data_IF_267322832963
#
_entry.id   IF_267322832963
#
_cell.length_a   1.000
_cell.length_b   1.000
_cell.length_c   1.000
_cell.angle_alpha   90.00
_cell.angle_beta   90.00
_cell.angle_gamma   90.00
#
_symmetry.space_group_name_H-M   'P 1'
#
loop_
_entity.id
_entity.type
_entity.pdbx_description
1 polymer ?
#
# COMPACT_ATOMS: atom_id res chain seq x y z
N UNK A 1 -7.13 67.62 16.13
CA UNK A 1 -6.18 66.80 15.81
C UNK A 1 -6.81 65.61 16.58
N UNK A 2 -7.14 64.77 15.39
CA UNK A 2 -7.58 63.66 15.38
C UNK A 2 -7.34 62.14 16.03
N UNK A 3 -7.26 61.67 17.07
CA UNK A 3 -6.92 60.84 17.48
C UNK A 3 -6.78 59.10 16.71
N UNK A 4 -6.39 59.13 16.05
CA UNK A 4 -6.68 57.39 15.41
C UNK A 4 -6.25 56.53 16.30
N UNK A 5 -6.61 55.83 16.78
CA UNK A 5 -6.38 54.79 17.82
C UNK A 5 -6.13 53.35 16.89
N UNK A 6 -5.02 53.16 15.79
CA UNK A 6 -4.47 51.89 15.13
C UNK A 6 -4.31 50.87 15.41
N UNK A 7 -5.03 49.97 15.17
CA UNK A 7 -4.22 48.39 15.07
C UNK A 7 -3.11 48.42 14.77
N UNK A 8 -2.42 47.57 15.20
CA UNK A 8 -0.75 47.68 14.73
C UNK A 8 -0.85 47.00 13.49
N UNK A 9 -2.13 46.06 13.11
CA UNK A 9 -2.05 46.05 11.49
C UNK A 9 -3.81 46.04 11.03
N UNK A 10 -3.91 46.83 9.90
CA UNK A 10 -5.15 46.96 9.59
C UNK A 10 -5.66 45.79 8.75
N UNK A 11 -6.53 45.36 9.00
CA UNK A 11 -7.45 44.32 7.69
C UNK A 11 -8.14 45.62 7.16
N UNK A 12 -8.29 45.20 5.88
CA UNK A 12 -9.19 46.07 4.96
C UNK A 12 -10.76 46.60 5.54
N UNK A 13 -11.04 45.27 6.12
CA UNK A 13 -12.22 45.56 6.98
C UNK A 13 -12.70 46.31 8.62
N UNK A 14 -11.49 46.98 9.19
CA UNK A 14 -11.41 47.87 10.22
C UNK A 14 -12.13 49.00 10.05
N UNK A 15 -12.85 48.90 11.26
CA UNK A 15 -13.87 50.19 11.77
C UNK A 15 -12.96 50.82 12.59
N UNK A 16 -12.93 52.24 12.00
CA UNK A 16 -12.03 53.49 12.72
C UNK A 16 -13.32 54.37 13.34
N UNK A 17 -13.33 54.86 14.87
CA UNK A 17 -13.85 55.27 15.74
C UNK A 17 -13.27 56.81 15.55
N UNK A 18 -14.00 57.86 15.21
CA UNK A 18 -13.63 59.47 15.27
C UNK A 18 -14.51 60.13 16.19
N UNK A 19 -13.89 60.72 17.13
CA UNK A 19 -14.48 61.98 18.14
C UNK A 19 -15.12 62.87 16.90
N UNK A 20 -16.36 63.43 17.32
CA UNK A 20 -16.72 64.54 16.78
C UNK A 20 -16.78 65.52 17.47
N UNK A 21 -16.40 66.79 16.88
CA UNK A 21 -16.51 68.15 18.24
C UNK A 21 -17.18 69.17 18.14
N UNK A 22 -18.09 69.02 17.06
CA UNK A 22 -19.14 70.13 16.97
C UNK A 22 -20.10 69.56 17.07
N UNK A 23 -21.18 70.08 18.07
CA UNK A 23 -22.69 70.21 18.52
C UNK A 23 -22.68 70.55 19.49
N UNK A 24 -24.09 71.89 19.42
CA UNK A 24 -24.18 72.19 20.65
C UNK A 24 -24.84 71.45 21.67
N UNK A 25 -23.73 71.33 22.97
CA UNK A 25 -23.77 71.02 24.37
C UNK A 25 -25.08 69.88 24.27
N UNK A 26 -24.70 68.78 23.84
CA UNK A 26 -25.28 67.55 24.92
C UNK A 26 -24.14 66.92 25.16
N UNK A 27 -23.62 66.46 26.65
CA UNK A 27 -22.66 66.03 27.53
C UNK A 27 -22.94 64.59 26.91
N UNK A 28 -21.88 64.32 25.83
CA UNK A 28 -21.58 62.67 25.23
C UNK A 28 -21.02 62.92 24.13
N UNK A 29 -19.91 63.08 23.64
CA UNK A 29 -18.79 62.84 22.63
C UNK A 29 -19.69 61.79 21.70
N UNK A 30 -20.22 62.20 20.30
CA UNK A 30 -20.74 61.42 19.45
C UNK A 30 -19.86 60.32 19.01
N UNK A 31 -19.63 59.15 19.49
CA UNK A 31 -18.44 58.49 18.54
C UNK A 31 -19.02 57.48 17.10
N UNK A 32 -18.49 58.20 15.87
CA UNK A 32 -18.98 57.61 14.52
C UNK A 32 -17.60 56.53 14.09
N UNK A 33 -18.89 55.82 13.88
CA UNK A 33 -18.17 54.20 13.47
C UNK A 33 -17.41 54.50 11.72
N UNK A 34 -16.68 54.51 10.87
CA UNK A 34 -16.45 54.48 9.26
C UNK A 34 -15.78 53.47 9.10
N UNK A 35 -15.92 52.95 7.93
CA UNK A 35 -15.41 51.94 7.31
C UNK A 35 -14.05 52.61 6.63
N UNK A 36 -12.46 52.17 6.90
CA UNK A 36 -11.58 52.85 6.13
C UNK A 36 -11.09 53.31 5.07
N UNK A 37 -11.95 52.10 3.87
CA UNK A 37 -12.20 53.32 2.52
C UNK A 37 -12.88 54.55 2.69
N UNK A 38 -13.86 54.26 3.44
CA UNK A 38 -15.11 56.11 3.34
C UNK A 38 -14.39 57.24 3.81
N UNK A 39 -13.35 56.11 5.12
CA UNK A 39 -12.36 57.73 5.65
C UNK A 39 -11.20 57.81 4.64
N UNK A 40 -10.60 57.54 3.60
CA UNK A 40 -10.00 57.53 2.25
C UNK A 40 -10.43 58.20 1.46
N UNK A 41 -11.77 57.58 1.22
CA UNK A 41 -12.53 58.62 -0.01
C UNK A 41 -12.54 59.85 0.64
N UNK A 42 -13.18 60.29 1.77
CA UNK A 42 -12.97 61.22 2.81
C UNK A 42 -12.01 62.44 2.51
N UNK A 43 -10.84 61.60 2.93
CA UNK A 43 -9.53 62.39 2.69
C UNK A 43 -9.58 63.18 1.39
N UNK A 44 -9.91 62.13 0.52
CA UNK A 44 -9.26 62.79 -1.33
C UNK A 44 -10.72 63.59 -1.20
N UNK A 45 -11.89 63.68 -0.70
CA UNK A 45 -13.06 64.73 -1.42
C UNK A 45 -12.81 66.16 -0.86
N UNK A 46 -12.31 65.30 0.74
CA UNK A 46 -12.52 66.86 1.61
C UNK A 46 -10.89 67.81 1.78
N UNK A 47 -9.91 67.31 1.41
CA UNK A 47 -8.40 67.51 1.58
C UNK A 47 -7.94 68.03 0.23
N UNK A 48 -8.17 67.33 -0.82
CA UNK A 48 -7.75 67.43 -1.59
C UNK A 48 -8.33 68.61 -3.39
N UNK A 49 -9.68 68.71 -2.87
CA UNK A 49 -10.70 69.72 -3.48
C UNK A 49 -10.02 71.50 -3.72
N UNK A 50 -9.95 71.91 -4.94
CA UNK A 50 -9.67 73.50 -5.08
C UNK A 50 -10.63 74.12 -4.74
N UNK A 51 -11.37 73.27 -4.59
CA UNK A 51 -12.98 74.60 -3.48
C UNK A 51 -13.37 73.36 -2.04
N UNK A 52 -13.08 73.58 -0.96
CA UNK A 52 -13.35 73.33 -0.05
C UNK A 52 -15.14 72.99 0.17
N UNK A 53 -16.13 71.84 0.12
CA UNK A 53 -17.42 71.82 0.51
C UNK A 53 -17.36 72.20 1.59
N UNK A 54 -18.70 72.97 2.25
CA UNK A 54 -19.08 73.70 3.28
C UNK A 54 -19.33 72.52 4.66
N UNK A 55 -18.97 73.62 5.92
CA UNK A 55 -19.20 72.53 6.99
C UNK A 55 -20.56 71.61 7.08
N UNK A 56 -21.74 72.55 6.74
CA UNK A 56 -22.89 71.84 6.53
C UNK A 56 -22.54 70.50 5.79
N UNK A 57 -22.19 70.33 4.74
CA UNK A 57 -22.12 69.48 3.75
C UNK A 57 -21.06 68.29 4.55
N UNK A 58 -20.11 68.58 5.15
CA UNK A 58 -19.47 68.02 5.42
C UNK A 58 -19.84 67.02 6.63
N UNK A 59 -20.80 67.13 7.48
CA UNK A 59 -21.05 67.31 9.19
C UNK A 59 -22.82 66.13 7.93
N UNK A 60 -23.19 66.56 7.00
CA UNK A 60 -24.70 66.08 6.19
C UNK A 60 -23.76 64.31 5.96
N UNK A 61 -22.30 64.94 5.39
CA UNK A 61 -21.66 63.45 4.42
C UNK A 61 -21.33 62.25 5.71
N UNK A 62 -21.00 62.67 6.77
CA UNK A 62 -20.34 62.17 7.95
C UNK A 62 -20.98 61.50 8.24
N UNK A 63 -22.23 62.07 8.64
CA UNK A 63 -23.94 61.44 9.23
C UNK A 63 -23.84 60.09 8.56
N UNK A 64 -24.25 60.20 6.94
CA UNK A 64 -24.88 59.50 5.77
C UNK A 64 -23.57 58.26 6.27
N UNK A 65 -22.42 58.83 6.06
CA UNK A 65 -21.72 57.85 6.21
C UNK A 65 -21.71 56.82 7.21
N UNK A 66 -21.84 57.51 8.34
CA UNK A 66 -21.87 56.74 9.60
C UNK A 66 -23.19 56.03 9.48
N UNK A 67 -24.31 56.60 9.75
CA UNK A 67 -25.47 55.21 9.35
C UNK A 67 -24.98 54.50 8.04
N UNK A 68 -24.60 54.37 6.96
CA UNK A 68 -24.30 53.49 6.36
C UNK A 68 -23.27 52.55 6.57
N UNK A 69 -22.17 52.72 7.82
CA UNK A 69 -21.61 51.61 8.52
C UNK A 69 -22.21 51.07 9.27
N UNK A 70 -23.42 51.91 10.38
CA UNK A 70 -23.95 50.91 11.40
C UNK A 70 -24.94 49.87 10.77
N UNK A 71 -25.76 50.25 9.23
CA UNK A 71 -26.09 49.39 8.64
C UNK A 71 -25.61 48.50 8.20
N UNK A 72 -24.09 48.54 7.52
CA UNK A 72 -23.19 47.44 7.32
C UNK A 72 -22.75 46.62 8.15
N UNK A 73 -23.02 47.25 9.19
CA UNK A 73 -22.15 46.56 10.57
C UNK A 73 -23.30 45.39 11.40
N UNK A 74 -24.77 45.73 11.33
CA UNK A 74 -25.68 45.15 11.97
C UNK A 74 -26.01 44.14 10.67
N UNK A 75 -25.94 44.56 9.58
CA UNK A 75 -26.34 43.18 8.36
C UNK A 75 -25.29 42.43 7.70
N UNK A 76 -24.32 42.78 8.25
CA UNK A 76 -23.07 42.23 7.57
C UNK A 76 -23.47 40.26 8.18
N UNK A 77 -23.32 40.16 9.38
CA UNK A 77 -22.95 39.07 10.39
C UNK A 77 -24.16 38.33 9.99
N UNK A 78 -25.82 38.61 10.13
CA UNK A 78 -26.77 38.39 9.02
C UNK A 78 -26.75 37.59 7.53
N UNK A 79 -26.11 38.68 6.74
CA UNK A 79 -25.46 38.10 5.33
C UNK A 79 -24.77 37.15 5.55
N UNK A 80 -23.89 37.51 6.41
CA UNK A 80 -22.49 35.74 6.43
C UNK A 80 -23.13 34.40 6.86
N UNK A 81 -24.45 34.36 7.87
CA UNK A 81 -25.04 33.59 8.69
C UNK A 81 -25.93 32.76 7.52
N UNK A 82 -26.70 33.81 6.92
CA UNK A 82 -27.39 33.31 5.67
C UNK A 82 -26.82 32.96 4.04
N UNK A 83 -25.93 33.14 3.97
CA UNK A 83 -24.76 32.89 2.80
C UNK A 83 -24.34 31.16 3.45
N UNK A 84 -23.51 31.33 4.28
CA UNK A 84 -23.22 29.77 4.88
C UNK A 84 -24.36 28.96 5.34
N UNK A 85 -25.83 29.12 5.53
CA UNK A 85 -26.91 28.65 6.03
C UNK A 85 -27.39 27.88 4.45
N UNK A 86 -27.11 29.31 3.17
CA UNK A 86 -27.55 28.54 1.89
C UNK A 86 -26.51 27.56 1.26
N UNK A 87 -25.25 27.67 1.54
CA UNK A 87 -24.26 27.03 1.09
C UNK A 87 -24.23 25.53 2.05
N UNK A 88 -24.74 25.37 3.41
CA UNK A 88 -25.45 24.11 3.80
C UNK A 88 -26.41 23.33 2.93
N UNK A 89 -27.41 24.47 3.09
CA UNK A 89 -28.54 23.50 2.30
C UNK A 89 -28.53 23.16 1.15
N UNK A 90 -27.79 23.55 -0.35
CA UNK A 90 -27.20 23.25 -1.31
C UNK A 90 -26.41 22.22 -1.35
N UNK A 91 -25.26 22.28 -0.04
CA UNK A 91 -24.08 20.65 -0.09
C UNK A 91 -25.59 19.75 0.33
N UNK A 92 -26.29 19.82 1.42
CA UNK A 92 -27.20 18.55 1.37
C UNK A 92 -27.85 18.01 0.50
N UNK A 93 -28.56 18.83 -0.13
CA UNK A 93 -29.37 18.91 -1.62
C UNK A 93 -28.64 17.98 -2.16
N UNK A 94 -26.96 18.10 -2.97
CA UNK A 94 -26.02 17.50 -3.60
C UNK A 94 -25.64 16.06 -2.98
N UNK A 95 -25.54 16.35 -1.82
CA UNK A 95 -25.24 15.26 -0.89
C UNK A 95 -26.50 13.95 -0.58
N UNK A 96 -27.60 14.52 -0.85
CA UNK A 96 -29.37 13.75 -0.71
C UNK A 96 -29.23 13.36 -2.31
N UNK A 97 -29.23 14.08 -3.01
CA UNK A 97 -29.10 13.77 -4.45
C UNK A 97 -28.18 12.23 -4.96
N UNK A 98 -27.01 12.96 -4.60
CA UNK A 98 -26.26 11.70 -5.18
C UNK A 98 -26.31 10.12 -4.03
N UNK A 99 -26.92 10.14 -2.98
CA UNK A 99 -26.79 9.44 -2.27
C UNK A 99 -28.41 8.53 -2.85
N UNK A 100 -29.57 9.24 -3.27
CA UNK A 100 -30.65 8.70 -4.11
C UNK A 100 -29.98 7.99 -5.51
N UNK A 101 -29.32 8.52 -5.83
CA UNK A 101 -28.75 7.86 -7.18
C UNK A 101 -27.74 6.77 -6.83
N UNK A 102 -27.30 6.54 -5.93
CA UNK A 102 -26.29 5.51 -5.44
C UNK A 102 -27.29 4.40 -4.99
N UNK A 103 -28.21 4.75 -4.33
CA UNK A 103 -29.11 3.70 -3.53
C UNK A 103 -29.75 3.00 -4.70
N UNK A 104 -30.63 3.98 -5.65
CA UNK A 104 -31.36 4.16 -6.88
C UNK A 104 -30.52 2.39 -7.73
N UNK A 105 -28.68 2.84 -7.95
CA UNK A 105 -27.84 2.10 -9.27
C UNK A 105 -27.55 0.75 -8.21
N UNK A 106 -27.90 0.95 -7.03
CA UNK A 106 -27.32 -0.54 -6.49
C UNK A 106 -28.60 -1.18 -6.15
N UNK A 107 -29.80 -0.75 -6.13
CA UNK A 107 -30.80 -1.66 -6.58
C UNK A 107 -31.11 -2.23 -7.57
N UNK A 108 -30.61 -1.61 -8.87
CA UNK A 108 -30.87 -2.05 -10.07
C UNK A 108 -29.67 -2.74 -10.37
N UNK A 109 -28.17 -2.93 -9.79
CA UNK A 109 -27.61 -3.85 -9.77
C UNK A 109 -28.15 -5.02 -8.83
N UNK A 110 -29.02 -5.07 -7.80
CA UNK A 110 -29.12 -6.50 -6.73
C UNK A 110 -30.20 -6.90 -7.95
N UNK A 111 -31.18 -6.52 -8.88
CA UNK A 111 -32.00 -6.61 -9.68
C UNK A 111 -31.52 -7.35 -10.93
N UNK A 112 -30.20 -6.89 -10.79
CA UNK A 112 -29.42 -8.16 -11.89
C UNK A 112 -28.40 -9.16 -11.45
N UNK A 113 -27.47 -9.56 -12.27
CA UNK A 113 -26.44 -10.69 -11.90
C UNK A 113 -25.51 -10.31 -11.08
N UNK A 114 -25.36 -8.75 -10.05
CA UNK A 114 -24.67 -8.79 -9.13
C UNK A 114 -25.08 -8.05 -7.64
N UNK A 115 -26.30 -9.35 -7.33
CA UNK A 115 -26.68 -9.02 -5.62
C UNK A 115 -25.79 -9.10 -5.11
N UNK A 116 -25.18 -10.45 -5.03
CA UNK A 116 -24.24 -10.78 -3.73
C UNK A 116 -22.71 -9.99 -3.75
N UNK A 117 -22.55 -10.10 -4.90
CA UNK A 117 -21.20 -8.69 -5.09
C UNK A 117 -21.58 -7.45 -4.58
N UNK A 118 -23.01 -6.82 -4.62
CA UNK A 118 -23.50 -5.58 -4.26
C UNK A 118 -23.76 -5.68 -2.52
N UNK A 119 -23.85 -6.86 -1.99
CA UNK A 119 -24.20 -7.13 -0.61
C UNK A 119 -22.81 -7.09 -0.09
N UNK A 120 -22.00 -8.31 -0.59
CA UNK A 120 -20.65 -7.56 0.02
C UNK A 120 -19.82 -5.96 -0.25
N UNK A 121 -20.10 -5.68 -1.21
CA UNK A 121 -19.30 -4.36 -1.32
C UNK A 121 -20.38 -3.56 -0.14
N UNK A 122 -21.98 -3.52 0.08
CA UNK A 122 -22.25 -2.98 0.83
C UNK A 122 -21.85 -3.01 2.35
N UNK A 123 -21.84 -4.42 3.01
CA UNK A 123 -21.95 -4.69 4.38
C UNK A 123 -20.53 -5.01 4.56
N UNK A 124 -19.26 -5.00 4.12
CA UNK A 124 -18.00 -5.01 3.96
C UNK A 124 -17.44 -3.98 3.80
N UNK A 125 -17.84 -2.81 4.31
CA UNK A 125 -16.86 -1.68 3.98
C UNK A 125 -15.43 -1.89 4.12
N UNK A 126 -15.07 -2.32 3.60
CA UNK A 126 -13.70 -2.28 3.09
C UNK A 126 -13.41 -1.08 2.11
N UNK A 127 -12.61 0.06 3.43
CA UNK A 127 -13.04 1.20 2.82
C UNK A 127 -12.43 1.81 1.53
N UNK A 128 -12.00 1.06 0.73
CA UNK A 128 -11.07 1.21 -0.70
C UNK A 128 -12.24 0.89 -1.66
N UNK A 129 -12.63 -0.06 -1.79
CA UNK A 129 -13.75 -0.33 -2.59
C UNK A 129 -15.32 0.19 -2.79
N UNK A 130 -15.87 0.39 -1.57
CA UNK A 130 -16.88 1.49 -1.48
C UNK A 130 -16.66 2.64 -1.72
N UNK A 131 -15.40 2.70 -1.62
CA UNK A 131 -14.96 4.38 -2.38
C UNK A 131 -14.61 4.52 -3.46
N UNK A 132 -14.17 3.51 -4.11
CA UNK A 132 -13.91 3.38 -5.32
C UNK A 132 -15.39 3.27 -6.45
N UNK A 133 -16.42 2.49 -6.29
CA UNK A 133 -17.14 2.58 -6.43
C UNK A 133 -18.32 4.10 -6.06
N UNK A 134 -18.54 4.39 -5.40
CA UNK A 134 -19.26 5.77 -4.47
C UNK A 134 -18.59 6.95 -5.21
N UNK A 135 -17.51 7.22 -5.14
CA UNK A 135 -16.70 8.37 -6.44
C UNK A 135 -16.92 7.96 -8.05
N UNK A 136 -16.97 6.74 -8.43
CA UNK A 136 -17.09 6.21 -10.09
C UNK A 136 -17.69 7.57 -10.42
N UNK A 137 -17.04 8.13 -11.65
CA UNK A 137 -17.80 9.39 -11.93
C UNK A 137 -19.16 9.02 -12.68
N UNK A 138 -19.61 8.09 -12.90
CA UNK A 138 -21.07 7.46 -13.56
C UNK A 138 -22.00 7.20 -12.43
N UNK A 139 -21.51 7.24 -11.48
CA UNK A 139 -22.04 6.68 -9.82
C UNK A 139 -22.15 8.21 -9.03
N UNK A 140 -21.38 8.86 -9.16
CA UNK A 140 -21.29 10.11 -8.18
C UNK A 140 -21.49 11.47 -8.99
N UNK A 141 -22.94 11.33 -9.57
CA UNK A 141 -23.53 12.43 -10.13
C UNK A 141 -25.02 13.08 -9.14
N UNK A 142 -25.19 13.95 -9.38
CA UNK A 142 -26.38 14.93 -9.08
C UNK A 142 -27.54 14.82 -9.80
N UNK A 143 -27.77 13.92 -10.85
CA UNK A 143 -28.77 13.44 -11.84
C UNK A 143 -29.49 12.85 -11.31
N UNK A 144 -30.56 13.02 -11.47
CA UNK A 144 -32.00 11.86 -11.41
C UNK A 144 -31.47 10.58 -11.79
N UNK A 145 -31.31 9.29 -11.83
CA UNK A 145 -31.38 8.12 -12.56
C UNK A 145 -32.54 7.71 -13.30
N UNK A 146 -32.61 8.76 -14.65
CA UNK A 146 -33.89 8.14 -15.24
C UNK A 146 -33.41 6.54 -16.08
N UNK A 147 -34.83 6.40 -16.99
CA UNK A 147 -34.50 4.83 -17.55
C UNK A 147 -33.44 5.13 -18.63
N UNK A 148 -33.37 6.21 -19.20
CA UNK A 148 -32.49 6.48 -20.37
C UNK A 148 -31.45 6.89 -19.97
N UNK A 149 -31.11 7.53 -18.90
CA UNK A 149 -29.99 7.82 -17.96
C UNK A 149 -29.07 6.28 -17.70
N UNK A 150 -30.09 5.52 -16.94
CA UNK A 150 -29.98 4.22 -16.55
C UNK A 150 -29.19 3.43 -18.04
N UNK A 151 -29.53 3.29 -19.30
CA UNK A 151 -29.03 2.66 -20.19
C UNK A 151 -27.96 3.06 -20.77
N UNK A 152 -27.72 4.56 -20.29
CA UNK A 152 -26.17 5.23 -20.60
C UNK A 152 -25.41 4.40 -20.03
N UNK A 153 -25.56 4.46 -18.74
CA UNK A 153 -23.84 3.94 -18.01
C UNK A 153 -24.34 2.26 -17.35
N UNK A 154 -25.18 1.78 -17.95
CA UNK A 154 -25.45 0.05 -17.59
C UNK A 154 -24.06 -0.30 -17.84
N UNK A 155 -23.61 -0.26 -19.21
CA UNK A 155 -22.09 -1.31 -19.60
C UNK A 155 -20.56 -0.75 -19.04
N UNK A 156 -20.70 0.50 -18.50
CA UNK A 156 -19.45 1.00 -17.88
C UNK A 156 -19.64 0.50 -16.12
N UNK A 157 -20.49 0.67 -15.54
CA UNK A 157 -20.95 0.20 -14.33
C UNK A 157 -21.13 -1.48 -14.36
N UNK A 158 -21.64 -1.66 -15.08
CA UNK A 158 -20.98 -3.34 -15.64
C UNK A 158 -19.86 -4.07 -15.34
N UNK A 159 -19.23 -3.32 -16.34
CA UNK A 159 -17.77 -3.84 -16.40
C UNK A 159 -16.97 -3.33 -15.13
N UNK A 160 -17.05 -1.97 -14.35
CA UNK A 160 -16.53 -2.19 -13.23
C UNK A 160 -17.00 -3.12 -12.09
N UNK A 161 -18.40 -3.53 -12.10
CA UNK A 161 -18.65 -4.67 -10.95
C UNK A 161 -18.20 -6.36 -11.46
N UNK A 162 -17.91 -6.39 -12.82
CA UNK A 162 -17.21 -7.31 -12.79
C UNK A 162 -15.81 -7.31 -12.44
N UNK A 163 -14.80 -6.27 -12.66
CA UNK A 163 -13.23 -5.98 -12.51
C UNK A 163 -13.69 -6.26 -10.69
N UNK A 164 -14.32 -5.42 -9.91
CA UNK A 164 -14.80 -5.79 -8.37
C UNK A 164 -15.53 -7.31 -8.40
N UNK A 165 -15.96 -7.84 -8.93
CA UNK A 165 -16.13 -9.36 -8.95
C UNK A 165 -14.93 -10.52 -8.39
N UNK A 166 -13.94 -9.64 -10.08
CA UNK A 166 -12.57 -10.73 -10.20
C UNK A 166 -11.85 -10.45 -8.51
N UNK A 167 -11.70 -8.89 -8.74
CA UNK A 167 -10.31 -9.01 -7.34
C UNK A 167 -11.45 -9.45 -6.27
N UNK A 168 -12.65 -9.69 -6.04
CA UNK A 168 -13.48 -9.89 -5.13
C UNK A 168 -13.00 -11.28 -4.74
N UNK A 169 -13.36 -12.38 -5.86
CA UNK A 169 -13.05 -13.82 -6.12
C UNK A 169 -11.59 -14.03 -5.97
N UNK A 170 -11.04 -13.83 -5.97
CA UNK A 170 -9.44 -13.51 -6.31
C UNK A 170 -9.02 -13.60 -4.39
N UNK A 171 -9.09 -12.13 -3.65
CA UNK A 171 -9.35 -11.98 -2.48
C UNK A 171 -9.71 -13.05 -1.80
N UNK A 172 -11.22 -13.59 -2.01
CA UNK A 172 -11.30 -14.96 -1.31
C UNK A 172 -11.01 -16.37 -1.20
N UNK A 173 -10.48 -16.24 -2.82
CA UNK A 173 -9.32 -17.82 -2.95
C UNK A 173 -8.31 -17.72 -2.34
N UNK A 174 -7.51 -16.20 -2.27
CA UNK A 174 -6.52 -16.04 -1.48
C UNK A 174 -6.62 -16.76 0.09
N UNK A 175 -7.40 -16.31 0.49
CA UNK A 175 -8.23 -16.44 1.57
C UNK A 175 -8.47 -17.78 2.18
N UNK A 176 -9.31 -18.37 1.29
CA UNK A 176 -9.14 -19.76 0.91
C UNK A 176 -8.18 -20.28 1.49
N UNK A 177 -7.05 -20.36 0.53
CA UNK A 177 -5.76 -21.47 0.63
C UNK A 177 -4.85 -20.75 1.44
N UNK A 178 -4.95 -19.50 1.98
CA UNK A 178 -3.90 -19.55 3.51
C UNK A 178 -4.67 -20.44 4.73
N UNK A 179 -6.11 -20.39 4.80
CA UNK A 179 -6.59 -20.80 6.14
C UNK A 179 -5.87 -22.93 5.36
N UNK A 180 -6.39 -22.90 4.29
CA UNK A 180 -6.11 -24.89 3.99
C UNK A 180 -4.49 -24.94 4.48
N UNK A 181 -3.68 -23.51 4.27
CA UNK A 181 -1.71 -23.62 4.77
C UNK A 181 -1.85 -23.86 5.97
N UNK A 182 -2.74 -23.46 6.63
CA UNK A 182 -2.59 -23.21 7.76
C UNK A 182 -2.91 -24.75 8.86
N UNK A 183 -4.25 -24.96 7.95
CA UNK A 183 -4.20 -26.56 7.84
C UNK A 183 -3.31 -27.44 8.57
N UNK A 184 -3.07 -27.48 7.06
CA UNK A 184 -1.91 -28.28 6.42
C UNK A 184 -0.02 -28.02 7.45
N UNK A 185 -0.05 -27.07 7.80
CA UNK A 185 1.41 -26.54 8.55
C UNK A 185 1.41 -27.40 9.51
N UNK A 186 1.29 -27.66 10.29
CA UNK A 186 1.45 -28.38 12.02
C UNK A 186 2.14 -30.29 11.49
N UNK A 187 0.66 -30.49 10.30
CA UNK A 187 1.23 -31.43 9.78
C UNK A 187 2.78 -31.68 9.38
N UNK A 188 2.85 -30.55 8.34
CA UNK A 188 3.75 -30.91 7.51
C UNK A 188 5.41 -30.62 8.64
N UNK A 189 4.80 -29.88 9.47
CA UNK A 189 6.09 -29.20 10.38
C UNK A 189 6.48 -30.33 11.47
N UNK A 190 5.35 -31.29 11.38
CA UNK A 190 6.02 -32.10 12.34
C UNK A 190 6.69 -33.73 11.84
N UNK A 191 5.93 -33.32 10.12
CA UNK A 191 6.91 -34.46 9.50
C UNK A 191 8.62 -34.71 9.26
N UNK A 192 8.42 -32.68 9.11
CA UNK A 192 9.66 -31.75 8.99
C UNK A 192 10.34 -32.79 9.88
N UNK A 193 9.97 -32.59 11.45
CA UNK A 193 11.05 -32.54 12.21
C UNK A 193 11.07 -34.36 12.64
N UNK A 194 10.04 -35.19 12.24
CA UNK A 194 10.31 -36.94 12.40
C UNK A 194 11.87 -37.23 11.19
N UNK A 195 11.78 -36.61 10.14
CA UNK A 195 12.53 -37.23 9.17
C UNK A 195 14.35 -36.44 9.36
N UNK A 196 15.46 -37.35 9.34
CA UNK A 196 16.72 -36.58 9.32
C UNK A 196 17.12 -35.88 8.08
N UNK A 197 18.39 -34.95 8.38
CA UNK A 197 18.48 -34.43 6.87
C UNK A 197 17.89 -33.14 6.72
N UNK A 198 18.67 -33.32 5.12
CA UNK A 198 17.91 -31.53 4.82
C UNK A 198 16.30 -31.64 4.07
N UNK A 199 15.54 -30.86 4.25
CA UNK A 199 14.18 -31.29 4.29
C UNK A 199 13.61 -29.34 3.76
N UNK A 200 12.80 -29.74 2.73
CA UNK A 200 11.91 -28.68 2.44
C UNK A 200 11.70 -27.88 3.58
N UNK A 201 11.67 -26.76 3.63
CA UNK A 201 10.58 -25.29 3.86
C UNK A 201 9.49 -25.59 3.56
N UNK A 202 8.49 -25.12 4.61
CA UNK A 202 6.80 -25.10 4.53
C UNK A 202 6.09 -25.06 3.02
N UNK A 203 6.69 -23.68 2.59
CA UNK A 203 6.63 -22.97 1.60
C UNK A 203 6.92 -23.88 0.17
N UNK A 204 8.33 -24.38 0.38
CA UNK A 204 8.34 -25.21 -0.95
C UNK A 204 7.61 -26.23 -0.75
N UNK A 205 7.63 -27.04 0.47
CA UNK A 205 6.84 -28.20 0.34
C UNK A 205 5.50 -27.96 -0.32
N UNK A 206 4.77 -26.79 0.22
CA UNK A 206 3.44 -26.65 -0.47
C UNK A 206 3.41 -26.29 -2.22
N UNK A 207 4.40 -26.32 -2.99
CA UNK A 207 5.05 -25.74 -4.17
C UNK A 207 4.98 -26.76 -4.95
N UNK A 208 5.38 -27.98 -4.37
CA UNK A 208 5.43 -29.38 -4.44
C UNK A 208 4.15 -29.90 -5.51
N UNK A 209 4.25 -30.27 -7.02
CA UNK A 209 3.13 -30.69 -7.68
C UNK A 209 1.91 -31.57 -6.88
N UNK A 210 2.41 -32.05 -6.32
CA UNK A 210 1.80 -33.19 -5.52
C UNK A 210 0.73 -32.61 -4.47
N UNK A 211 1.21 -31.42 -3.73
CA UNK A 211 0.61 -30.93 -2.78
C UNK A 211 -0.14 -29.81 -3.28
N UNK A 212 0.07 -29.46 -4.65
CA UNK A 212 -0.34 -28.23 -5.29
C UNK A 212 -1.88 -29.03 -5.87
N UNK A 213 -1.77 -30.16 -6.12
CA UNK A 213 -3.00 -30.54 -6.45
C UNK A 213 -4.29 -31.36 -5.60
N UNK A 214 -3.56 -30.99 -4.30
CA UNK A 214 -4.50 -31.38 -3.29
C UNK A 214 -5.23 -30.43 -2.77
N UNK A 215 -4.29 -29.44 -2.43
CA UNK A 215 -4.60 -27.80 -1.93
C UNK A 215 -5.20 -26.89 -2.65
N UNK A 216 -5.36 -26.98 -4.28
CA UNK A 216 -5.74 -26.03 -4.93
C UNK A 216 -7.02 -26.56 -5.73
N UNK A 217 -7.84 -26.70 -5.23
CA UNK A 217 -9.81 -27.12 -5.25
C UNK A 217 -10.27 -26.03 -5.24
N UNK A 218 -11.59 -26.01 -5.70
CA UNK A 218 -12.52 -25.26 -5.64
C UNK A 218 -12.53 -25.09 -4.19
N UNK A 219 -13.10 -23.94 -4.17
CA UNK A 219 -13.10 -22.74 -3.00
C UNK A 219 -14.21 -23.61 -2.18
N UNK A 220 -15.32 -24.31 -2.60
CA UNK A 220 -16.86 -24.97 -1.92
C UNK A 220 -16.18 -26.64 -1.02
N UNK A 221 -14.87 -26.89 -1.77
CA UNK A 221 -14.73 -28.04 -1.71
C UNK A 221 -13.72 -28.03 -0.21
N UNK A 222 -13.46 -28.92 0.25
CA UNK A 222 -12.88 -29.22 1.63
C UNK A 222 -11.89 -30.16 1.13
N UNK A 223 -10.88 -29.88 1.98
CA UNK A 223 -9.71 -30.54 1.46
C UNK A 223 -9.90 -32.31 2.15
N UNK A 224 -9.76 -33.35 1.57
CA UNK A 224 -9.42 -34.27 2.14
C UNK A 224 -8.83 -34.84 3.09
N UNK A 225 -9.08 -35.50 4.20
CA UNK A 225 -8.13 -35.29 5.42
C UNK A 225 -7.31 -36.91 5.14
N UNK A 226 -8.34 -38.06 4.15
CA UNK A 226 -7.11 -38.86 3.78
C UNK A 226 -6.24 -38.81 3.00
N UNK A 227 -6.64 -38.16 1.92
CA UNK A 227 -5.95 -37.74 1.09
C UNK A 227 -4.60 -37.03 1.18
N UNK A 228 -5.07 -36.37 2.60
CA UNK A 228 -3.34 -35.77 3.38
C UNK A 228 -2.82 -36.67 4.21
N UNK A 229 -3.21 -37.22 4.62
CA UNK A 229 -2.74 -38.41 5.38
C UNK A 229 -1.67 -39.41 4.54
N UNK A 230 -2.89 -39.90 3.45
CA UNK A 230 -1.68 -40.77 2.13
C UNK A 230 -0.57 -39.61 1.36
N UNK A 231 -0.21 -38.28 1.70
CA UNK A 231 0.37 -37.03 0.87
C UNK A 231 1.40 -37.58 2.02
N UNK A 232 1.24 -37.29 3.17
CA UNK A 232 2.48 -37.43 4.89
C UNK A 232 2.92 -38.80 4.78
N UNK A 233 2.24 -39.78 4.44
CA UNK A 233 3.28 -41.27 4.19
C UNK A 233 4.13 -41.30 2.97
N UNK A 234 3.83 -40.51 2.12
CA UNK A 234 4.46 -39.99 1.16
C UNK A 234 5.94 -38.79 0.91
N UNK A 235 5.72 -38.43 2.28
CA UNK A 235 6.81 -37.12 2.56
C UNK A 235 8.02 -37.44 2.37
N UNK A 236 8.77 -38.98 3.04
CA UNK A 236 9.84 -38.77 2.52
C UNK A 236 10.24 -38.79 1.40
N UNK A 237 9.78 -39.37 0.01
CA UNK A 237 9.48 -39.00 -1.04
C UNK A 237 9.36 -37.52 -1.92
N UNK A 238 8.64 -36.74 -1.72
CA UNK A 238 8.60 -35.72 -1.70
C UNK A 238 9.92 -34.67 -1.15
N UNK A 239 10.35 -34.95 -0.16
CA UNK A 239 11.84 -34.28 0.51
C UNK A 239 12.69 -34.37 -0.36
N UNK A 240 13.02 -35.74 -0.88
CA UNK A 240 14.14 -35.85 -1.90
C UNK A 240 13.65 -35.42 -3.18
N UNK A 241 12.44 -35.21 -3.73
CA UNK A 241 12.26 -34.61 -5.16
C UNK A 241 12.73 -33.39 -4.95
N UNK A 242 12.02 -33.02 -3.61
CA UNK A 242 12.58 -31.14 -3.32
C UNK A 242 13.98 -31.37 -3.23
N UNK A 243 14.86 -32.26 -3.13
CA UNK A 243 16.38 -31.61 -2.61
C UNK A 243 17.13 -31.93 -4.07
N UNK A 244 15.98 -32.87 -4.93
CA UNK A 244 16.41 -33.08 -6.15
C UNK A 244 16.71 -31.71 -7.28
N UNK A 245 15.78 -30.99 -7.00
CA UNK A 245 15.22 -29.98 -7.44
C UNK A 245 16.24 -28.54 -7.36
N UNK A 246 16.58 -28.69 -5.67
CA UNK A 246 17.18 -27.41 -4.86
C UNK A 246 18.67 -27.82 -5.62
N UNK A 247 19.26 -29.18 -5.17
CA UNK A 247 20.89 -29.81 -5.80
C UNK A 247 20.98 -29.00 -7.26
N UNK A 248 20.04 -29.46 -7.69
CA UNK A 248 19.82 -29.39 -9.55
C UNK A 248 19.90 -27.73 -9.60
N UNK A 249 19.27 -26.91 -9.15
CA UNK A 249 19.74 -25.25 -9.11
C UNK A 249 20.57 -24.78 -8.59
N UNK A 250 20.94 -25.47 -7.29
CA UNK A 250 22.48 -25.29 -7.22
C UNK A 250 23.58 -25.23 -7.96
N UNK A 251 23.40 -26.27 -8.39
CA UNK A 251 24.50 -27.12 -9.43
C UNK A 251 24.59 -26.16 -10.90
N UNK A 252 23.29 -26.13 -11.26
CA UNK A 252 23.42 -24.67 -12.63
C UNK A 252 23.85 -23.39 -12.33
N UNK A 253 23.56 -22.72 -10.55
CA UNK A 253 24.25 -22.06 -10.34
C UNK A 253 25.87 -21.85 -9.84
N UNK A 254 26.30 -22.71 -9.39
CA UNK A 254 27.50 -23.53 -9.50
C UNK A 254 28.56 -23.01 -10.65
N UNK A 255 27.69 -23.88 -11.71
CA UNK A 255 28.09 -23.98 -12.95
C UNK A 255 28.13 -22.68 -13.56
N UNK A 256 27.19 -21.65 -13.69
CA UNK A 256 27.33 -20.32 -14.37
C UNK A 256 28.12 -19.50 -13.52
N UNK A 257 28.48 -19.39 -12.18
CA UNK A 257 29.66 -18.91 -11.68
C UNK A 257 31.05 -19.02 -11.31
N UNK A 258 30.95 -20.37 -11.69
CA UNK A 258 32.90 -20.59 -11.49
C UNK A 258 33.35 -20.74 -13.27
N UNK A 259 34.47 -19.81 -13.25
CA UNK A 259 34.91 -19.24 -14.69
C UNK A 259 36.28 -20.62 -14.80
N UNK A 260 36.08 -21.55 -14.43
CA UNK A 260 36.68 -22.49 -14.96
C UNK A 260 36.35 -24.18 -15.71
N UNK A 261 36.82 -24.30 -16.71
CA UNK A 261 36.45 -25.89 -17.81
C UNK A 261 36.09 -26.75 -16.81
N UNK A 262 34.86 -27.35 -15.85
CA UNK A 262 34.44 -28.52 -15.62
C UNK A 262 34.53 -29.14 -16.61
N UNK A 263 34.58 -30.32 -16.69
CA UNK A 263 34.33 -31.42 -18.00
C UNK A 263 32.82 -31.56 -17.62
N UNK A 264 31.87 -31.76 -18.66
CA UNK A 264 30.91 -32.08 -18.47
C UNK A 264 29.80 -33.39 -17.46
N UNK A 265 30.44 -34.43 -17.13
CA UNK A 265 30.66 -35.20 -16.28
C UNK A 265 30.93 -34.70 -14.88
N UNK A 266 31.51 -34.02 -14.19
CA UNK A 266 31.67 -33.54 -13.45
C UNK A 266 30.77 -32.39 -12.59
N UNK A 267 30.50 -32.99 -11.33
CA UNK A 267 29.71 -32.25 -10.11
C UNK A 267 30.05 -31.58 -9.44
N UNK A 268 30.18 -30.16 -9.88
CA UNK A 268 30.59 -28.84 -8.84
C UNK A 268 30.19 -29.31 -7.45
N UNK A 269 29.35 -29.84 -7.19
CA UNK A 269 28.69 -30.00 -5.46
C UNK A 269 29.70 -30.83 -4.85
N UNK A 270 30.36 -31.78 -5.85
CA UNK A 270 31.08 -32.99 -4.93
C UNK A 270 32.63 -32.59 -4.78
N UNK A 271 32.94 -31.42 -5.05
CA UNK A 271 34.44 -30.77 -5.10
C UNK A 271 34.81 -30.37 -3.92
N UNK A 272 35.74 -30.63 -3.53
CA UNK A 272 36.44 -30.39 -1.73
C UNK A 272 36.10 -28.68 -1.89
N UNK A 273 36.31 -27.71 -3.24
CA UNK A 273 36.02 -26.43 -3.08
C UNK A 273 34.82 -26.09 -3.16
N UNK A 274 33.79 -26.56 -2.99
CA UNK A 274 31.74 -26.39 -3.77
C UNK A 274 31.82 -25.20 -2.02
N UNK A 275 32.25 -24.22 -1.81
CA UNK A 275 31.96 -23.67 -1.03
C UNK A 275 31.43 -22.02 -1.76
N UNK A 276 30.43 -21.98 -1.05
CA UNK A 276 29.37 -21.06 -0.95
C UNK A 276 29.20 -19.70 -0.22
N UNK A 277 29.67 -18.30 -0.85
CA UNK A 277 29.86 -17.22 0.40
C UNK A 277 28.01 -16.21 0.18
N UNK A 278 27.22 -16.36 1.22
CA UNK A 278 26.31 -15.91 1.14
C UNK A 278 26.56 -14.04 1.14
N UNK A 279 25.80 -13.46 -0.45
CA UNK A 279 25.85 -12.47 -0.19
C UNK A 279 24.99 -11.39 1.13
N UNK A 280 23.84 -12.20 1.92
CA UNK A 280 23.49 -11.22 2.96
C UNK A 280 23.75 -11.20 4.23
N UNK A 281 24.36 -12.39 4.41
CA UNK A 281 24.97 -12.64 5.94
C UNK A 281 26.67 -12.95 5.52
N UNK A 282 27.31 -12.80 4.88
CA UNK A 282 29.13 -12.96 4.26
C UNK A 282 29.26 -14.64 5.02
N UNK A 283 28.57 -15.26 5.35
CA UNK A 283 29.01 -16.58 5.91
C UNK A 283 28.99 -18.10 4.56
N UNK A 284 30.40 -18.20 4.85
CA UNK A 284 30.68 -19.43 3.83
C UNK A 284 29.94 -20.27 4.11
N UNK A 285 29.32 -21.17 3.33
CA UNK A 285 29.03 -22.59 3.77
C UNK A 285 29.15 -23.41 2.53
N UNK A 286 29.13 -24.81 2.82
CA UNK A 286 29.70 -25.80 1.84
C UNK A 286 28.11 -26.53 1.35
N UNK A 287 28.35 -27.55 0.66
CA UNK A 287 27.11 -28.20 0.01
C UNK A 287 27.31 -29.44 1.10
N UNK A 288 26.34 -30.22 1.49
CA UNK A 288 25.00 -29.77 1.10
C UNK A 288 24.54 -28.78 2.22
N UNK A 289 24.90 -28.08 3.08
CA UNK A 289 24.54 -26.87 4.24
C UNK A 289 23.96 -26.07 3.84
N UNK A 290 24.30 -25.89 2.31
CA UNK A 290 23.72 -24.70 1.71
C UNK A 290 22.47 -24.68 1.28
N UNK A 291 21.60 -25.97 1.21
CA UNK A 291 20.67 -25.98 1.14
C UNK A 291 19.29 -26.10 2.14
N UNK A 292 20.10 -25.17 3.36
CA UNK A 292 19.60 -25.55 4.65
C UNK A 292 19.82 -23.75 4.95
N UNK A 293 20.51 -23.16 4.15
CA UNK A 293 21.04 -21.72 4.59
C UNK A 293 19.77 -20.55 4.76
N UNK A 294 19.37 -20.06 5.78
CA UNK A 294 18.85 -19.22 6.17
C UNK A 294 18.30 -18.12 5.44
N UNK A 295 19.09 -17.45 4.43
CA UNK A 295 19.36 -16.24 3.98
C UNK A 295 18.61 -16.86 2.55
N UNK A 296 18.56 -17.98 2.07
CA UNK A 296 18.03 -18.82 0.58
C UNK A 296 16.29 -18.48 0.81
N UNK A 297 15.61 -19.14 2.15
CA UNK A 297 14.35 -19.05 2.22
C UNK A 297 14.06 -17.84 2.89
N UNK A 298 14.70 -16.88 3.47
CA UNK A 298 14.25 -16.07 4.65
C UNK A 298 14.25 -14.70 4.03
N UNK A 299 13.71 -14.02 3.51
CA UNK A 299 13.64 -12.35 2.80
C UNK A 299 13.83 -11.58 3.76
N UNK A 300 14.88 -10.12 4.10
CA UNK A 300 14.67 -9.04 4.78
C UNK A 300 13.43 -8.71 5.13
N UNK A 301 13.21 -8.40 6.40
CA UNK A 301 11.78 -7.73 6.95
C UNK A 301 11.92 -6.17 6.22
N UNK A 302 12.75 -5.75 5.91
CA UNK A 302 13.20 -4.46 5.63
C UNK A 302 12.92 -3.91 3.91
N UNK A 303 13.04 -4.46 3.14
CA UNK A 303 12.74 -4.70 2.11
C UNK A 303 11.40 -4.38 1.30
N UNK A 304 10.53 -3.73 2.00
CA UNK A 304 9.49 -3.22 2.38
C UNK A 304 9.45 -2.21 0.89
N UNK A 305 9.95 -1.90 0.12
CA UNK A 305 9.47 -1.55 -0.96
C UNK A 305 8.50 -1.74 -1.83
N UNK A 306 7.33 -1.24 -1.91
CA UNK A 306 6.50 -0.92 -2.21
C UNK A 306 5.90 -1.33 -3.65
N UNK A 307 7.52 -0.40 -3.88
CA UNK A 307 7.78 -0.36 -5.49
C UNK A 307 8.07 -2.17 -6.19
N UNK A 308 8.52 -3.08 -5.25
CA UNK A 308 8.75 -4.15 -6.01
C UNK A 308 7.28 -5.22 -5.90
N UNK A 309 6.60 -4.66 -5.41
CA UNK A 309 4.82 -5.71 -5.27
C UNK A 309 4.21 -5.77 -6.20
N UNK A 310 4.57 -4.92 -7.37
CA UNK A 310 4.12 -4.29 -8.48
C UNK A 310 4.50 -4.82 -9.91
N UNK A 311 5.44 -5.90 -9.77
CA UNK A 311 6.36 -6.63 -11.13
C UNK A 311 5.93 -8.14 -11.21
N UNK A 312 6.00 -9.23 -10.29
CA UNK A 312 5.44 -9.81 -10.78
C UNK A 312 4.61 -10.45 -9.97
N UNK A 313 3.50 -11.09 -11.45
CA UNK A 313 1.93 -11.59 -11.12
C UNK A 313 2.20 -13.09 -10.63
N UNK A 314 2.71 -13.15 -9.50
CA UNK A 314 3.22 -14.19 -8.75
C UNK A 314 1.77 -15.00 -8.46
N UNK A 315 1.26 -16.39 -8.99
CA UNK A 315 0.44 -17.03 -9.12
C UNK A 315 -0.26 -16.67 -7.89
N UNK A 316 -1.35 -16.66 -7.67
CA UNK A 316 -2.04 -16.42 -6.14
C UNK A 316 -1.83 -17.64 -5.27
N UNK A 317 -1.88 -18.47 -5.63
CA UNK A 317 -1.40 -19.70 -4.61
C UNK A 317 0.14 -19.57 -4.36
N UNK A 318 1.05 -19.25 -5.06
CA UNK A 318 2.44 -19.07 -4.87
C UNK A 318 2.49 -18.02 -3.61
N UNK A 319 1.66 -17.04 -3.83
CA UNK A 319 1.70 -15.69 -2.74
C UNK A 319 0.77 -16.20 -1.73
N UNK A 320 -0.12 -17.00 -1.73
CA UNK A 320 -0.85 -17.40 -0.26
C UNK A 320 -0.11 -18.46 0.30
N UNK A 321 0.48 -19.32 -0.35
CA UNK A 321 1.52 -20.38 0.07
C UNK A 321 2.38 -19.44 1.15
N UNK A 322 3.58 -18.49 0.75
CA UNK A 322 4.07 -17.85 1.14
C UNK A 322 4.04 -16.90 2.01
N UNK A 323 2.56 -16.34 1.99
CA UNK A 323 1.89 -15.63 3.35
C UNK A 323 1.50 -16.00 4.36
N UNK A 324 0.81 -17.34 4.59
CA UNK A 324 0.64 -18.78 5.07
C UNK A 324 1.88 -19.35 5.72
N UNK A 325 3.36 -19.66 5.06
CA UNK A 325 4.52 -19.87 5.65
C UNK A 325 5.24 -18.74 6.45
N UNK A 326 5.66 -17.62 5.92
CA UNK A 326 5.83 -16.60 6.58
C UNK A 326 7.36 -16.89 5.76
N UNK A 327 7.51 -17.58 4.71
CA UNK A 327 8.91 -18.11 3.93
C UNK A 327 8.60 -17.77 2.70
N UNK A 328 10.04 -17.90 2.10
CA UNK A 328 10.19 -17.48 0.46
C UNK A 328 10.75 -19.16 0.14
N UNK A 329 10.09 -19.48 -1.27
CA UNK A 329 10.63 -20.68 -1.93
C UNK A 329 11.88 -20.67 -2.23
N UNK A 330 12.80 -21.89 -1.43
CA UNK A 330 14.35 -21.99 -1.80
C UNK A 330 14.93 -21.26 -2.73
N UNK A 331 15.84 -20.29 -2.83
CA UNK A 331 16.43 -19.98 -4.44
C UNK A 331 18.11 -19.74 -3.50
N UNK A 332 18.90 -20.39 -4.79
CA UNK A 332 20.33 -19.96 -4.80
C UNK A 332 20.86 -18.62 -4.83
N UNK A 333 19.76 -17.60 -5.12
CA UNK A 333 20.31 -16.43 -6.06
C UNK A 333 21.17 -15.32 -4.94
N UNK A 334 21.16 -15.94 -3.53
CA UNK A 334 22.26 -15.13 -2.67
C UNK A 334 23.35 -15.99 -2.27
N UNK A 335 23.73 -17.17 -2.83
CA UNK A 335 24.62 -17.86 -2.70
C UNK A 335 25.79 -17.12 -3.84
N UNK A 336 27.39 -16.83 -3.83
CA UNK A 336 28.05 -16.95 -4.82
C UNK A 336 29.17 -17.94 -4.49
N UNK A 337 29.84 -18.63 -5.97
CA UNK A 337 30.80 -19.19 -5.51
C UNK A 337 31.94 -18.65 -4.90
N UNK A 338 32.37 -19.20 -4.08
CA UNK A 338 33.52 -18.57 -2.95
C UNK A 338 34.74 -17.88 -3.87
N UNK A 339 34.58 -16.33 -3.62
CA UNK A 339 35.98 -16.03 -4.12
C UNK A 339 37.50 -16.32 -3.50
N UNK A 340 37.50 -16.71 -2.51
CA UNK A 340 38.85 -17.62 -2.18
C UNK A 340 38.70 -19.09 -2.50
N UNK A 341 37.86 -19.50 -3.56
CA UNK A 341 38.41 -20.78 -4.55
C UNK A 341 39.64 -21.35 -4.59
N UNK A 342 40.26 -20.07 -5.45
CA UNK A 342 41.72 -20.28 -5.85
C UNK A 342 42.79 -19.87 -4.81
N UNK A 343 42.18 -19.89 -3.73
CA UNK A 343 43.34 -19.69 -2.58
C UNK A 343 43.04 -21.06 -1.31
N UNK A 344 41.84 -21.74 -1.67
CA UNK A 344 41.95 -22.90 -1.19
C UNK A 344 42.93 -23.89 -2.39
N UNK A 345 42.16 -23.40 -3.56
CA UNK A 345 43.03 -24.59 -4.72
C UNK A 345 44.00 -24.65 -4.69
N UNK A 346 44.86 -23.59 -3.72
CA UNK A 346 46.11 -23.48 -3.58
C UNK A 346 46.33 -24.45 -2.75
N UNK A 347 46.05 -24.18 -1.83
CA UNK A 347 46.52 -24.99 -0.45
C UNK A 347 45.96 -26.42 -1.02
N UNK A 348 45.13 -27.09 -1.44
CA UNK A 348 45.06 -28.13 -2.10
C UNK A 348 46.50 -28.96 -2.63
N UNK A 349 46.46 -28.24 -3.85
CA UNK A 349 47.94 -28.29 -4.44
C UNK A 349 49.37 -28.43 -3.52
N UNK A 350 49.41 -27.83 -2.38
CA UNK A 350 50.47 -27.71 -1.70
C UNK A 350 50.40 -28.71 -1.16
N UNK A 351 49.37 -29.40 -0.72
CA UNK A 351 48.80 -30.93 -0.10
C UNK A 351 49.20 -32.26 -1.03
N UNK A 352 49.60 -31.73 -2.60
CA UNK A 352 49.48 -33.13 -3.28
C UNK A 352 47.91 -33.22 -4.07
N UNK A 353 46.88 -32.56 -3.81
CA UNK A 353 45.89 -33.02 -3.97
C UNK A 353 45.27 -32.34 -5.01
N UNK A 354 44.66 -32.73 -6.28
CA UNK A 354 43.91 -31.69 -7.04
C UNK A 354 42.35 -31.47 -7.16
N UNK A 355 42.76 -30.05 -6.52
CA UNK A 355 41.49 -28.96 -6.00
C UNK A 355 40.23 -29.39 -6.61
N UNK A 356 40.27 -29.83 -8.55
CA UNK A 356 39.56 -30.54 -9.28
C UNK A 356 39.07 -31.56 -9.86
N UNK A 357 39.49 -32.77 -8.71
CA UNK A 357 39.20 -34.06 -8.45
C UNK A 357 39.06 -34.37 -7.29
N UNK A 358 39.64 -33.62 -6.26
CA UNK A 358 39.30 -34.12 -5.00
C UNK A 358 37.86 -33.95 -4.20
N UNK A 359 37.24 -34.85 -3.74
CA UNK A 359 36.33 -34.84 -3.37
C UNK A 359 35.82 -34.67 -1.96
N UNK A 360 35.01 -33.92 -1.18
CA UNK A 360 35.06 -33.30 0.48
C UNK A 360 35.63 -34.46 1.27
N UNK A 361 35.39 -35.61 0.98
CA UNK A 361 35.39 -36.63 1.25
C UNK A 361 36.81 -36.96 1.81
N UNK A 362 37.21 -37.22 0.76
CA UNK A 362 38.77 -36.83 0.32
C UNK A 362 39.82 -36.32 1.07
N UNK A 363 39.17 -34.89 0.87
CA UNK A 363 40.03 -33.44 1.32
C UNK A 363 39.48 -33.76 3.32
N UNK A 364 38.93 -34.52 3.63
CA UNK A 364 38.75 -35.21 5.03
C UNK A 364 39.51 -35.98 6.16
N UNK A 365 39.59 -37.16 5.07
CA UNK A 365 40.49 -38.68 5.15
C UNK A 365 41.79 -38.58 5.40
N UNK A 366 42.47 -37.03 4.34
CA UNK A 366 43.68 -36.63 4.70
C UNK A 366 44.32 -35.70 5.57
N UNK A 367 43.39 -35.11 6.83
CA UNK A 367 43.46 -34.18 7.32
C UNK A 367 42.55 -34.82 8.91
N UNK A 368 44.35 -35.12 9.53
CA UNK A 368 43.74 -35.50 10.99
C UNK A 368 44.65 -34.00 11.63
N UNK A 369 45.10 -32.85 10.80
CA UNK A 369 45.62 -31.56 11.28
C UNK A 369 44.87 -30.52 11.16
N UNK A 370 43.99 -30.49 10.27
CA UNK A 370 43.09 -29.40 9.94
C UNK A 370 41.78 -29.58 10.18
N UNK A 371 41.38 -29.83 11.37
CA UNK A 371 39.85 -29.44 11.93
C UNK A 371 39.58 -27.93 11.59
N UNK A 372 39.00 -27.92 10.26
CA UNK A 372 38.69 -26.91 10.12
C UNK A 372 36.84 -26.67 11.02
N UNK A 373 36.89 -25.70 11.92
CA UNK A 373 35.78 -25.36 13.19
C UNK A 373 35.48 -24.34 12.04
#
# INVERSE_FOLDING_TARGET
MVVLKRSDEPDLNDILVLPHASGPERRGMATYWFHLPDLIHHDEVFNQSANPPSEDFKEAYALTKAELTLQITEYAPMLRKYTAAMKKRRQQQIRTAKNKRRADICQRLRQGEFEEDIDVLTTSPHRKDWQLFSRHPLVDSTEELTHEGWDSIKSGIFQFMQDYRTRRLLVQYKHTLIHRFEVVRTAADDQRRKHDGIRPHFVDFCLLPQVRALLDIPRDKNVDQRALDQLFKTYPILAEDWRTIATNQLRAHARRQMALPLNEDQDPLKLAVAYFKCTKCNVVVLYPAALEHSCCWRWPENENSESERDVLVEPVYDDAARVAAGEYPWSCQRLEWCPWADKIEKVFQVCGLNPMATTLSRAQDLDHRVKLT
#
